data_IF_364542189157
#
_entry.id   IF_364542189157
#
_cell.length_a   1.000
_cell.length_b   1.000
_cell.length_c   1.000
_cell.angle_alpha   90.00
_cell.angle_beta   90.00
_cell.angle_gamma   90.00
#
_symmetry.space_group_name_H-M   'P 1'
#
loop_
_entity.id
_entity.type
_entity.pdbx_description
1 polymer ?
#
# COMPACT_ATOMS: atom_id res chain seq x y z
N UNK A 1 -28.13 18.62 -0.84
CA UNK A 1 -26.80 18.76 -2.11
C UNK A 1 -25.67 18.05 -1.50
N UNK A 2 -25.34 17.39 -2.21
CA UNK A 2 -23.72 17.23 -1.33
C UNK A 2 -23.18 18.19 -1.90
N UNK A 3 -22.30 18.41 -1.46
CA UNK A 3 -21.15 19.60 -1.53
C UNK A 3 -20.06 19.35 -3.02
N UNK A 4 -19.91 20.17 -3.55
CA UNK A 4 -19.30 20.39 -5.01
C UNK A 4 -17.86 21.07 -4.92
N UNK A 5 -16.45 20.42 -5.37
CA UNK A 5 -15.66 21.43 -5.48
C UNK A 5 -14.72 21.24 -6.88
N UNK A 6 -14.51 22.35 -7.08
CA UNK A 6 -14.15 23.09 -9.11
C UNK A 6 -12.43 22.39 -8.60
N UNK A 7 -11.87 21.60 -9.07
CA UNK A 7 -10.30 22.09 -9.23
C UNK A 7 -10.59 22.38 -10.81
N UNK A 8 -9.47 23.55 -10.87
CA UNK A 8 -8.92 24.18 -11.92
C UNK A 8 -7.69 24.31 -12.07
N UNK A 9 -7.41 25.08 -14.02
CA UNK A 9 -6.17 25.54 -14.20
C UNK A 9 -4.77 24.29 -13.46
N UNK A 10 -5.08 23.29 -13.94
CA UNK A 10 -4.18 21.97 -13.45
C UNK A 10 -4.04 21.16 -14.84
N UNK A 11 -2.67 20.64 -14.78
CA UNK A 11 -2.62 19.52 -15.81
C UNK A 11 -2.95 18.31 -15.23
N UNK A 12 -4.06 17.83 -15.57
CA UNK A 12 -4.33 16.54 -14.92
C UNK A 12 -4.08 14.91 -15.73
N UNK A 13 -3.09 14.39 -14.94
CA UNK A 13 -2.46 13.02 -15.61
C UNK A 13 -3.65 12.12 -14.85
N UNK A 14 -4.38 11.20 -15.79
CA UNK A 14 -5.59 10.72 -15.76
C UNK A 14 -5.28 9.28 -14.88
N UNK A 15 -4.10 8.87 -15.30
CA UNK A 15 -4.02 7.52 -15.29
C UNK A 15 -5.00 6.07 -15.81
N UNK A 16 -5.36 6.48 -16.75
CA UNK A 16 -6.34 5.77 -17.53
C UNK A 16 -5.29 5.17 -18.52
N UNK A 17 -6.27 4.13 -19.19
CA UNK A 17 -5.28 3.05 -19.92
C UNK A 17 -4.60 3.98 -21.25
N UNK A 18 -5.47 4.96 -21.58
CA UNK A 18 -5.10 5.50 -22.57
C UNK A 18 -4.01 6.60 -22.44
N UNK A 19 -3.32 6.39 -20.64
CA UNK A 19 -2.80 7.37 -20.48
C UNK A 19 -2.48 8.62 -20.96
N UNK A 20 -3.99 9.34 -20.58
CA UNK A 20 -4.18 11.21 -20.57
C UNK A 20 -3.75 11.94 -19.81
N UNK A 21 -3.17 12.99 -20.33
CA UNK A 21 -2.41 14.06 -19.69
C UNK A 21 -3.38 15.49 -20.45
N UNK A 22 -4.45 15.68 -19.27
CA UNK A 22 -4.86 17.39 -20.03
C UNK A 22 -4.30 18.28 -19.35
N UNK A 23 -4.50 19.24 -20.67
CA UNK A 23 -3.37 20.52 -19.97
C UNK A 23 -4.82 21.58 -19.90
N UNK A 24 -4.29 22.22 -18.90
CA UNK A 24 -5.47 23.28 -18.49
C UNK A 24 -6.85 22.53 -17.93
N UNK A 25 -6.92 21.59 -17.13
CA UNK A 25 -8.17 20.71 -17.13
C UNK A 25 -9.04 21.37 -15.57
N UNK A 26 -10.30 20.81 -15.70
CA UNK A 26 -11.23 21.08 -15.02
C UNK A 26 -11.10 19.75 -14.20
N UNK A 27 -11.53 19.79 -12.90
CA UNK A 27 -12.13 18.58 -12.29
C UNK A 27 -13.41 19.11 -11.52
N UNK A 28 -14.45 17.76 -11.51
CA UNK A 28 -15.75 18.38 -10.50
C UNK A 28 -15.70 17.05 -9.47
N UNK A 29 -15.51 17.01 -8.74
CA UNK A 29 -15.55 16.48 -7.22
C UNK A 29 -17.55 16.86 -6.45
N UNK A 30 -17.96 15.51 -6.49
CA UNK A 30 -19.15 15.73 -5.49
C UNK A 30 -19.26 14.74 -4.31
N UNK A 31 -19.32 15.35 -3.08
CA UNK A 31 -19.40 14.34 -1.87
C UNK A 31 -18.06 13.24 -2.23
N UNK A 32 -17.80 11.97 -2.01
CA UNK A 32 -16.55 11.47 -2.07
C UNK A 32 -15.84 10.99 -3.89
N UNK A 33 -16.47 11.28 -4.73
CA UNK A 33 -16.49 10.98 -6.56
C UNK A 33 -16.16 11.95 -7.32
N UNK A 34 -15.49 11.76 -8.20
CA UNK A 34 -14.85 12.63 -9.12
C UNK A 34 -16.50 12.43 -10.23
N UNK A 35 -17.27 13.87 -10.37
CA UNK A 35 -18.37 14.05 -11.20
C UNK A 35 -17.55 14.35 -12.70
N UNK A 36 -16.52 14.64 -12.91
CA UNK A 36 -16.26 15.15 -14.57
C UNK A 36 -14.76 15.67 -14.64
N UNK A 37 -14.16 15.60 -15.52
CA UNK A 37 -13.13 16.01 -16.08
C UNK A 37 -12.59 16.18 -17.27
N UNK A 38 -12.27 17.83 -17.84
CA UNK A 38 -12.29 17.74 -19.05
C UNK A 38 -11.04 18.93 -19.48
N UNK A 39 -11.82 19.93 -20.36
CA UNK A 39 -10.57 21.46 -20.55
C UNK A 39 -11.76 22.26 -20.59
N UNK A 40 -12.85 22.34 -20.45
CA UNK A 40 -14.10 23.27 -20.31
C UNK A 40 -14.25 23.42 -18.84
N UNK A 41 -14.38 24.94 -19.07
CA UNK A 41 -14.62 25.03 -17.37
C UNK A 41 -16.58 24.50 -17.68
N UNK A 42 -16.84 23.58 -16.26
CA UNK A 42 -18.36 23.73 -16.26
C UNK A 42 -18.98 25.10 -15.88
N UNK A 43 -20.47 24.83 -16.32
CA UNK A 43 -21.45 25.54 -15.93
C UNK A 43 -21.67 24.83 -14.66
N UNK A 44 -22.27 26.37 -13.87
CA UNK A 44 -22.34 26.05 -12.40
C UNK A 44 -22.14 26.57 -11.28
N UNK A 45 -22.45 27.07 -10.26
CA UNK A 45 -21.89 27.17 -9.22
C UNK A 45 -21.08 26.06 -8.22
N UNK A 46 -20.17 26.26 -7.75
CA UNK A 46 -19.65 25.15 -7.03
C UNK A 46 -19.21 25.74 -5.33
N UNK A 47 -19.54 24.95 -4.17
CA UNK A 47 -19.19 25.57 -3.21
C UNK A 47 -17.65 25.36 -2.86
N UNK A 48 -16.81 24.93 -3.10
CA UNK A 48 -15.52 25.31 -2.92
C UNK A 48 -14.91 25.23 -4.57
N UNK A 49 -13.60 26.16 -4.48
CA UNK A 49 -13.35 26.36 -5.88
C UNK A 49 -11.69 26.36 -5.44
N UNK A 50 -10.77 25.48 -6.15
CA UNK A 50 -9.21 25.26 -5.69
C UNK A 50 -8.47 25.42 -7.24
N UNK A 51 -8.09 26.51 -7.19
CA UNK A 51 -6.91 27.01 -8.61
C UNK A 51 -5.63 26.54 -8.15
N UNK A 52 -5.46 25.19 -9.27
CA UNK A 52 -4.12 23.88 -9.28
C UNK A 52 -2.55 24.98 -9.57
N UNK A 53 -3.32 26.34 -10.04
CA UNK A 53 -2.34 27.25 -10.66
C UNK A 53 -0.86 26.61 -11.28
N UNK A 54 -1.81 25.62 -12.31
CA UNK A 54 -0.66 24.59 -13.80
C UNK A 54 0.07 23.90 -13.11
N UNK A 55 -0.50 23.35 -12.11
CA UNK A 55 0.73 22.29 -10.97
C UNK A 55 -0.31 20.94 -11.83
N UNK A 56 0.68 19.72 -11.44
CA UNK A 56 0.03 18.16 -11.73
C UNK A 56 -0.81 18.16 -10.79
N UNK A 57 -1.93 17.92 -10.98
CA UNK A 57 -3.22 17.12 -10.40
C UNK A 57 -3.21 15.57 -10.85
N UNK A 58 -3.27 14.64 -10.07
CA UNK A 58 -3.41 12.67 -10.44
C UNK A 58 -3.81 12.69 -9.17
N UNK A 59 -4.25 11.01 -9.59
CA UNK A 59 -4.88 10.36 -8.45
C UNK A 59 -3.98 10.21 -7.24
N UNK A 60 -4.15 10.24 -6.25
CA UNK A 60 -3.54 9.64 -4.91
C UNK A 60 -3.00 8.41 -4.91
N UNK A 61 -1.88 8.12 -4.51
CA UNK A 61 -0.91 7.70 -4.42
C UNK A 61 -1.35 5.83 -3.57
N UNK A 62 -1.27 5.03 -4.22
CA UNK A 62 -1.54 3.52 -3.93
C UNK A 62 -0.30 3.01 -2.72
N UNK A 63 -0.29 2.74 -1.93
CA UNK A 63 0.53 2.23 -0.89
C UNK A 63 -0.15 0.37 -0.64
N UNK A 64 0.26 -0.50 -1.67
CA UNK A 64 -0.23 -1.52 -1.40
C UNK A 64 0.09 -2.36 -0.44
N UNK A 65 1.42 -2.39 0.13
CA UNK A 65 1.87 -2.76 1.44
C UNK A 65 2.74 -2.39 2.13
N UNK A 66 2.22 -2.30 3.40
CA UNK A 66 2.71 -1.44 4.42
C UNK A 66 2.56 -2.43 6.11
N UNK A 67 3.16 -2.45 6.62
CA UNK A 67 3.35 -2.39 8.62
C UNK A 67 3.54 -1.08 9.00
N UNK A 68 2.14 -0.14 9.09
CA UNK A 68 2.38 1.22 9.78
C UNK A 68 2.70 1.71 11.11
N UNK A 69 2.80 0.87 11.90
CA UNK A 69 2.80 0.90 13.09
C UNK A 69 4.40 1.04 13.62
N UNK A 70 5.12 0.10 12.80
CA UNK A 70 7.07 -0.23 12.21
C UNK A 70 7.64 1.24 12.18
N UNK A 71 6.76 1.89 12.69
CA UNK A 71 7.52 4.11 12.59
C UNK A 71 8.13 4.07 13.99
N UNK A 72 7.52 2.87 14.64
CA UNK A 72 8.56 2.83 15.96
C UNK A 72 9.57 2.04 16.20
N UNK A 73 9.89 1.77 14.98
CA UNK A 73 10.80 0.72 15.20
C UNK A 73 11.70 1.32 13.85
N UNK A 74 11.84 2.42 13.49
CA UNK A 74 12.50 3.10 12.27
C UNK A 74 13.68 2.96 12.44
N UNK A 75 14.93 2.02 11.67
CA UNK A 75 16.55 1.94 12.07
C UNK A 75 16.87 0.94 12.73
N UNK A 76 15.94 0.72 13.52
CA UNK A 76 16.38 -0.32 14.71
C UNK A 76 16.80 -1.85 14.44
N UNK A 77 17.70 -2.31 14.44
CA UNK A 77 18.09 -3.63 14.02
C UNK A 77 18.99 -3.85 12.70
N UNK A 78 19.27 -2.80 11.97
CA UNK A 78 19.66 -2.60 11.07
C UNK A 78 21.18 -3.68 10.90
N UNK A 79 21.34 -3.95 9.45
CA UNK A 79 22.22 -4.40 8.97
C UNK A 79 22.82 -6.10 9.42
N UNK A 80 21.71 -6.86 10.03
CA UNK A 80 22.00 -8.69 9.64
C UNK A 80 20.63 -8.86 8.48
N UNK A 81 20.57 -10.55 8.23
CA UNK A 81 19.46 -11.10 7.36
C UNK A 81 18.24 -10.65 8.27
N UNK A 82 17.31 -10.66 7.36
CA UNK A 82 15.73 -11.23 7.81
C UNK A 82 15.32 -12.08 8.50
N UNK A 83 15.86 -13.27 9.24
CA UNK A 83 15.64 -14.15 10.27
C UNK A 83 16.44 -13.77 11.25
N UNK A 84 17.28 -13.10 11.21
CA UNK A 84 18.29 -12.35 12.80
C UNK A 84 17.08 -11.38 12.85
N UNK A 85 16.87 -10.89 11.96
CA UNK A 85 16.32 -9.25 11.88
C UNK A 85 15.09 -9.15 13.10
N UNK A 86 14.31 -10.36 12.29
CA UNK A 86 13.00 -11.01 12.70
C UNK A 86 13.27 -10.96 14.12
N UNK A 87 13.84 -12.35 14.47
CA UNK A 87 13.65 -12.68 15.56
C UNK A 87 14.86 -12.37 16.42
N UNK A 88 15.25 -11.42 16.36
CA UNK A 88 16.30 -11.14 17.66
C UNK A 88 16.21 -9.61 17.95
N UNK A 89 15.59 -9.03 16.96
CA UNK A 89 15.38 -7.31 16.97
C UNK A 89 13.45 -7.37 16.94
N UNK A 90 12.94 -7.42 16.08
CA UNK A 90 11.73 -6.99 15.21
C UNK A 90 10.00 -7.91 16.83
N UNK A 91 10.28 -8.62 16.40
CA UNK A 91 9.35 -9.66 17.23
C UNK A 91 9.46 -9.05 19.08
N UNK A 92 10.87 -9.48 19.77
CA UNK A 92 11.03 -8.93 21.11
C UNK A 92 10.52 -7.39 20.92
N UNK A 93 11.15 -6.61 20.45
CA UNK A 93 10.59 -5.21 20.46
C UNK A 93 8.42 -5.38 20.55
N UNK A 94 8.01 -5.81 18.81
CA UNK A 94 6.85 -5.64 19.25
C UNK A 94 6.24 -6.65 19.93
N UNK A 95 6.01 -7.52 20.47
CA UNK A 95 5.98 -8.08 21.56
C UNK A 95 5.12 -7.34 22.92
N UNK A 96 6.35 -6.15 22.82
CA UNK A 96 6.04 -5.15 24.02
C UNK A 96 4.90 -4.14 23.66
N UNK A 97 4.77 -3.52 22.30
CA UNK A 97 3.08 -3.18 21.97
C UNK A 97 1.97 -3.18 22.59
N UNK A 98 1.51 -1.76 23.18
CA UNK A 98 0.12 -2.02 22.95
C UNK A 98 -0.81 -1.30 22.17
N UNK A 99 -1.65 -1.12 22.44
CA UNK A 99 -3.16 -0.08 21.46
C UNK A 99 -2.68 1.21 21.67
N UNK A 100 -2.15 1.77 22.65
CA UNK A 100 -1.80 3.26 22.45
C UNK A 100 -0.50 3.57 21.73
N UNK A 101 0.49 3.13 21.63
CA UNK A 101 1.70 2.73 21.45
C UNK A 101 1.34 2.40 20.04
N UNK A 102 0.78 1.21 19.25
CA UNK A 102 0.19 1.21 17.88
C UNK A 102 -0.30 1.97 17.62
N UNK A 103 -0.93 2.65 18.39
CA UNK A 103 -2.20 4.28 17.76
C UNK A 103 -0.69 5.18 17.34
N UNK A 104 0.13 5.62 18.07
CA UNK A 104 1.08 6.59 17.65
C UNK A 104 1.78 6.55 16.62
N UNK A 105 2.72 5.10 16.59
CA UNK A 105 3.19 4.45 15.41
C UNK A 105 2.20 4.52 13.75
N UNK A 106 1.76 4.25 14.16
CA UNK A 106 0.20 4.43 13.26
C UNK A 106 -0.39 5.74 12.40
N UNK A 107 0.02 6.78 13.38
CA UNK A 107 -0.38 8.31 13.92
C UNK A 107 0.53 8.76 12.62
N UNK A 108 2.22 8.50 13.29
CA UNK A 108 3.14 8.97 12.87
C UNK A 108 3.28 8.15 11.09
N UNK A 109 3.46 7.22 10.87
CA UNK A 109 3.24 6.73 9.44
C UNK A 109 2.36 7.48 8.78
N UNK A 110 1.09 7.44 9.22
CA UNK A 110 -0.27 8.23 8.08
C UNK A 110 0.37 9.83 8.19
N UNK A 111 0.84 10.17 9.18
CA UNK A 111 1.33 12.22 8.53
C UNK A 111 2.35 12.03 7.34
N UNK A 112 3.19 10.72 7.41
CA UNK A 112 4.28 10.70 6.52
C UNK A 112 3.60 10.36 4.93
N UNK A 113 2.31 9.30 5.27
CA UNK A 113 1.96 9.07 3.90
C UNK A 113 1.13 9.93 3.74
N UNK A 114 0.56 10.71 4.18
CA UNK A 114 -0.21 11.41 4.26
C UNK A 114 0.45 13.00 3.04
N UNK A 115 1.44 13.54 4.29
CA UNK A 115 2.20 14.30 3.22
C UNK A 115 2.88 14.53 2.00
N UNK A 116 3.02 12.87 1.84
CA UNK A 116 3.74 12.23 0.67
C UNK A 116 3.08 11.46 -0.56
N UNK A 117 1.30 11.68 -0.24
CA UNK A 117 0.49 12.02 -1.29
C UNK A 117 -0.48 10.49 -1.35
N UNK A 118 0.11 9.85 -0.45
CA UNK A 118 -1.00 8.70 -0.08
C UNK A 118 -2.41 8.69 0.06
N UNK A 119 -3.44 7.95 -0.66
CA UNK A 119 -4.51 8.17 -0.40
C UNK A 119 -5.48 6.69 0.13
N UNK A 120 -4.34 5.68 -0.34
CA UNK A 120 -4.61 4.50 0.36
C UNK A 120 -3.63 3.70 0.35
N UNK A 121 -3.75 2.71 1.49
CA UNK A 121 -2.74 1.40 2.16
C UNK A 121 -3.15 0.44 2.02
N UNK A 122 -2.59 -0.67 2.01
CA UNK A 122 -2.81 -2.06 2.30
C UNK A 122 -2.03 -2.39 3.54
N UNK A 123 -2.50 -2.18 4.96
CA UNK A 123 -1.31 -2.95 5.59
C UNK A 123 -2.00 -3.83 6.57
N UNK A 124 -0.86 -4.79 6.80
CA UNK A 124 -0.43 -6.04 7.47
C UNK A 124 -0.15 -6.24 9.27
N UNK A 125 -1.14 -5.93 10.26
CA UNK A 125 -0.34 -5.71 11.47
C UNK A 125 -0.94 -6.42 12.71
N UNK A 126 -0.84 -6.59 13.80
CA UNK A 126 -1.24 -6.86 15.01
C UNK A 126 -2.04 -5.43 15.59
N UNK A 127 -3.06 -5.69 16.81
CA UNK A 127 -3.65 -4.64 16.91
C UNK A 127 -4.54 -3.49 16.12
N UNK A 128 -4.80 -4.48 15.33
CA UNK A 128 -5.52 -4.18 13.89
C UNK A 128 -6.87 -2.81 14.23
N UNK A 129 -7.81 -3.01 15.20
CA UNK A 129 -8.86 -2.12 15.93
C UNK A 129 -8.11 -0.63 16.29
N UNK A 130 -6.77 -0.54 16.62
CA UNK A 130 -6.04 0.58 17.08
C UNK A 130 -5.86 0.94 15.96
N UNK A 131 -5.63 0.70 14.63
CA UNK A 131 -5.08 0.71 13.21
C UNK A 131 -6.20 1.62 12.65
N UNK A 132 -7.39 0.48 12.62
CA UNK A 132 -8.41 0.79 12.29
C UNK A 132 -9.15 2.64 12.42
N UNK A 133 -8.92 2.47 13.90
CA UNK A 133 -9.77 4.13 14.24
C UNK A 133 -8.55 4.93 13.58
N UNK A 134 -7.42 4.90 14.11
CA UNK A 134 -6.31 5.71 13.57
C UNK A 134 -6.69 5.98 11.71
N UNK A 135 -6.74 5.52 10.97
CA UNK A 135 -7.06 5.62 9.58
C UNK A 135 -8.58 6.53 9.19
N UNK A 136 -9.56 5.83 10.33
CA UNK A 136 -10.57 6.52 10.34
C UNK A 136 -10.51 7.93 10.18
N UNK A 137 -9.61 8.27 11.42
CA UNK A 137 -9.34 9.75 11.83
C UNK A 137 -8.76 10.80 10.94
N UNK A 138 -7.51 10.03 10.18
CA UNK A 138 -6.94 10.00 9.78
C UNK A 138 -7.16 10.44 8.08
N UNK A 139 -8.46 9.67 7.75
CA UNK A 139 -9.06 10.08 6.61
C UNK A 139 -8.89 9.70 5.21
N UNK A 140 -7.40 8.79 5.43
CA UNK A 140 -7.40 8.36 3.94
C UNK A 140 -8.21 6.98 3.70
N UNK A 141 -8.03 5.97 3.06
CA UNK A 141 -8.44 4.52 2.84
C UNK A 141 -7.73 3.21 3.19
N UNK A 142 -8.44 2.40 3.68
CA UNK A 142 -6.94 1.40 4.35
C UNK A 142 -7.88 -0.29 3.67
N UNK A 143 -6.98 -1.24 3.52
CA UNK A 143 -7.41 -2.67 3.56
C UNK A 143 -6.50 -3.42 4.58
N UNK A 144 -6.99 -3.53 5.59
CA UNK A 144 -6.66 -4.19 7.51
C UNK A 144 -6.48 -5.49 7.12
N UNK A 145 -5.07 -5.69 7.74
CA UNK A 145 -5.58 -7.60 7.69
C UNK A 145 -4.33 -7.58 8.85
N UNK A 146 -4.74 -8.84 9.64
CA UNK A 146 -4.06 -9.06 11.06
C UNK A 146 -2.86 -9.92 10.52
N UNK A 147 -2.05 -10.70 9.91
CA UNK A 147 -0.91 -10.82 9.20
C UNK A 147 -1.46 -12.43 10.14
N UNK A 148 -1.90 -13.49 10.11
CA UNK A 148 -1.86 -14.73 10.91
C UNK A 148 -0.75 -15.96 11.00
N UNK A 149 -0.67 -16.01 12.03
CA UNK A 149 0.22 -16.85 12.36
C UNK A 149 -0.07 -17.83 13.06
N UNK A 150 0.66 -19.53 13.27
CA UNK A 150 0.18 -20.47 13.64
C UNK A 150 1.30 -21.34 13.97
N UNK A 151 2.47 -21.53 14.73
CA UNK A 151 3.26 -22.96 14.66
C UNK A 151 2.97 -23.90 15.63
N UNK A 152 1.54 -24.24 16.14
CA UNK A 152 1.29 -24.96 16.45
C UNK A 152 0.87 -26.55 15.97
N UNK A 153 0.75 -27.48 16.45
CA UNK A 153 0.77 -28.78 15.50
C UNK A 153 -0.68 -28.82 14.78
N UNK A 154 -0.87 -29.24 13.71
CA UNK A 154 -1.68 -29.13 12.75
C UNK A 154 -3.18 -29.80 13.60
N UNK A 155 -2.90 -31.17 14.43
CA UNK A 155 -3.40 -31.87 14.96
C UNK A 155 -4.36 -30.99 16.04
N UNK A 156 -3.72 -30.19 16.91
CA UNK A 156 -3.95 -29.19 18.35
C UNK A 156 -4.84 -27.80 17.40
N UNK A 157 -4.89 -27.83 15.85
CA UNK A 157 -5.55 -26.56 15.13
C UNK A 157 -7.13 -26.27 15.84
N UNK A 158 -7.45 -25.14 16.06
CA UNK A 158 -9.08 -24.88 16.17
C UNK A 158 -9.40 -23.49 15.81
N UNK A 159 -10.04 -23.40 15.10
CA UNK A 159 -10.48 -21.54 15.18
C UNK A 159 -11.10 -21.24 16.27
N UNK A 160 -11.45 -21.99 17.30
CA UNK A 160 -12.26 -21.43 18.01
C UNK A 160 -11.02 -20.72 19.64
N UNK A 161 -9.76 -21.42 19.07
CA UNK A 161 -8.98 -21.39 20.32
C UNK A 161 -7.49 -20.32 19.82
N UNK A 162 -7.94 -20.60 18.49
CA UNK A 162 -6.98 -20.13 17.40
C UNK A 162 -7.12 -18.24 17.56
N UNK A 163 -5.90 -17.72 18.44
CA UNK A 163 -5.97 -16.26 18.37
C UNK A 163 -6.00 -15.73 17.28
N UNK A 164 -5.63 -15.49 16.23
CA UNK A 164 -5.54 -15.22 15.02
C UNK A 164 -6.81 -15.15 13.83
N UNK A 165 -7.32 -16.64 14.39
CA UNK A 165 -8.86 -16.58 13.88
C UNK A 165 -9.93 -15.98 14.21
N UNK A 166 -9.70 -15.35 15.53
CA UNK A 166 -10.78 -14.64 16.66
C UNK A 166 -10.19 -12.89 15.93
N UNK A 167 -9.54 -12.88 15.86
CA UNK A 167 -8.66 -11.02 15.45
C UNK A 167 -9.33 -11.64 14.03
N UNK A 168 -9.61 -11.86 13.10
CA UNK A 168 -9.51 -12.01 12.03
C UNK A 168 -11.32 -11.54 11.98
N UNK A 169 -12.18 -12.71 12.80
CA UNK A 169 -12.92 -12.86 12.66
C UNK A 169 -13.94 -11.17 13.33
N UNK A 170 -13.06 -10.87 14.39
CA UNK A 170 -13.61 -9.34 14.87
C UNK A 170 -13.28 -8.12 14.17
N UNK A 171 -11.93 -8.31 13.43
CA UNK A 171 -11.57 -7.60 13.03
C UNK A 171 -12.68 -7.13 11.31
N UNK A 172 -13.35 -7.99 10.87
CA UNK A 172 -14.14 -8.41 10.01
C UNK A 172 -15.33 -7.88 10.29
N UNK A 173 -16.26 -8.10 11.73
CA UNK A 173 -17.43 -8.14 12.02
C UNK A 173 -17.14 -6.17 12.64
N UNK A 174 -16.71 -5.86 12.76
CA UNK A 174 -16.39 -4.49 13.39
C UNK A 174 -16.14 -3.70 12.09
N UNK A 175 -15.00 -3.78 11.71
CA UNK A 175 -14.82 -2.76 10.51
C UNK A 175 -14.83 -3.01 9.02
N UNK A 176 -15.33 -4.33 8.60
CA UNK A 176 -15.36 -4.36 7.60
C UNK A 176 -16.46 -3.11 6.69
N UNK A 177 -16.28 -2.44 5.75
CA UNK A 177 -17.00 -1.60 5.39
C UNK A 177 -17.13 -0.30 5.86
N UNK A 178 -16.55 0.16 7.44
CA UNK A 178 -16.56 1.34 8.38
C UNK A 178 -16.78 2.35 7.58
N UNK A 179 -16.69 3.20 7.70
CA UNK A 179 -16.40 4.59 7.37
C UNK A 179 -16.82 4.85 5.95
N UNK A 180 -18.32 4.26 5.40
CA UNK A 180 -18.83 4.34 4.16
C UNK A 180 -17.52 3.35 3.05
N UNK A 181 -17.02 2.75 3.50
CA UNK A 181 -16.18 1.69 2.74
C UNK A 181 -14.53 2.17 2.62
N UNK A 182 -14.37 3.07 3.31
CA UNK A 182 -12.70 3.61 4.23
C UNK A 182 -12.35 2.28 4.25
N UNK A 183 -12.15 1.19 5.23
CA UNK A 183 -11.94 0.22 5.58
C UNK A 183 -12.62 -0.64 5.03
N UNK A 184 -12.03 -1.31 4.53
CA UNK A 184 -11.64 -3.05 4.17
C UNK A 184 -10.83 -3.74 4.76
N UNK A 185 -11.80 -4.87 4.82
CA UNK A 185 -10.91 -6.23 5.71
C UNK A 185 -10.45 -7.03 4.75
N UNK A 186 -8.91 -7.95 4.73
CA UNK A 186 -8.72 -8.71 3.58
C UNK A 186 -8.39 -9.62 4.64
N UNK A 187 -8.67 -10.97 4.87
CA UNK A 187 -8.27 -12.12 5.34
C UNK A 187 -6.32 -12.03 4.94
N UNK A 188 -5.76 -12.93 6.06
CA UNK A 188 -4.14 -12.58 5.66
C UNK A 188 -3.72 -13.80 6.29
N UNK A 189 -2.51 -14.13 5.78
CA UNK A 189 -1.41 -15.31 6.58
C UNK A 189 -0.50 -14.61 6.27
N UNK A 190 0.38 -14.55 7.26
CA UNK A 190 1.73 -13.68 7.17
C UNK A 190 2.34 -14.13 6.12
N UNK A 191 3.05 -15.20 6.31
CA UNK A 191 3.60 -16.23 5.08
C UNK A 191 3.74 -18.22 5.07
N UNK A 192 4.21 -18.45 4.19
CA UNK A 192 3.98 -20.46 4.38
C UNK A 192 4.44 -20.74 5.55
N UNK A 193 5.82 -20.36 5.89
CA UNK A 193 6.68 -20.98 6.81
C UNK A 193 6.12 -20.57 8.15
N UNK A 194 5.62 -19.07 8.50
CA UNK A 194 5.06 -18.90 9.92
C UNK A 194 3.70 -19.62 10.40
N UNK A 195 3.12 -20.11 9.39
CA UNK A 195 1.94 -20.91 9.44
C UNK A 195 1.63 -22.25 8.74
N UNK A 196 0.65 -22.86 8.81
CA UNK A 196 0.11 -24.28 8.48
C UNK A 196 -0.98 -24.59 7.98
N UNK A 197 -1.36 -25.95 7.31
CA UNK A 197 -1.99 -25.93 6.43
C UNK A 197 -3.64 -25.83 7.13
N UNK A 198 -4.26 -26.30 8.34
CA UNK A 198 -5.24 -26.13 9.45
C UNK A 198 -5.64 -24.27 9.22
N UNK A 199 -4.63 -23.40 9.06
CA UNK A 199 -4.50 -22.00 9.19
C UNK A 199 -4.64 -21.46 7.83
N UNK A 200 -4.15 -21.86 6.84
CA UNK A 200 -4.21 -21.77 5.44
C UNK A 200 -5.69 -22.28 5.13
N UNK A 201 -6.20 -23.30 4.99
CA UNK A 201 -7.53 -23.62 5.00
C UNK A 201 -8.59 -22.81 5.30
N UNK A 202 -8.50 -22.99 6.45
CA UNK A 202 -9.60 -21.92 7.26
C UNK A 202 -9.55 -20.61 6.81
N UNK A 203 -8.09 -19.69 6.59
CA UNK A 203 -8.25 -18.40 5.86
C UNK A 203 -8.87 -18.17 4.67
N UNK A 204 -8.26 -19.28 3.64
CA UNK A 204 -8.83 -19.04 2.24
C UNK A 204 -10.63 -19.39 2.69
N UNK A 205 -11.00 -20.09 3.58
CA UNK A 205 -12.52 -20.70 3.77
C UNK A 205 -13.23 -19.59 3.97
N UNK A 206 -12.31 -18.63 5.02
CA UNK A 206 -13.29 -17.52 5.56
C UNK A 206 -12.96 -16.07 4.79
N UNK A 207 -12.53 -16.20 3.90
CA UNK A 207 -12.20 -15.42 3.11
C UNK A 207 -13.35 -15.22 1.85
N UNK A 208 -13.28 -16.35 1.34
CA UNK A 208 -14.39 -16.83 0.52
C UNK A 208 -16.06 -16.38 0.88
N UNK A 209 -15.90 -17.39 2.24
CA UNK A 209 -17.64 -17.24 3.40
C UNK A 209 -18.05 -15.54 3.13
N UNK A 210 -16.56 -15.04 3.63
CA UNK A 210 -17.30 -13.56 3.52
C UNK A 210 -17.17 -12.33 2.37
N UNK A 211 -16.51 -13.02 1.23
CA UNK A 211 -15.83 -11.79 -0.12
C UNK A 211 -14.86 -11.31 0.50
N UNK A 212 -14.02 -11.63 1.23
CA UNK A 212 -12.77 -10.91 1.46
C UNK A 212 -11.41 -11.10 0.41
N UNK A 213 -10.77 -9.82 0.61
CA UNK A 213 -9.65 -10.28 -0.35
C UNK A 213 -8.57 -11.23 0.53
N UNK A 214 -7.48 -11.50 0.29
CA UNK A 214 -6.00 -12.13 1.10
C UNK A 214 -4.95 -11.49 0.90
N UNK A 215 -4.17 -11.54 2.11
CA UNK A 215 -2.78 -10.93 2.15
C UNK A 215 -2.26 -11.44 2.28
N UNK A 216 -0.99 -11.51 1.64
CA UNK A 216 0.49 -13.17 2.02
C UNK A 216 1.93 -12.53 1.87
N UNK A 217 3.17 -12.40 2.25
CA UNK A 217 4.50 -12.33 2.02
C UNK A 217 4.65 -13.59 1.48
N UNK A 218 4.94 -13.55 -0.05
CA UNK A 218 5.47 -14.67 -1.02
C UNK A 218 6.75 -14.67 -1.33
N UNK A 219 7.61 -15.82 -0.99
CA UNK A 219 9.00 -16.27 -1.42
C UNK A 219 9.99 -14.81 -1.35
N UNK A 220 9.72 -13.85 -0.36
CA UNK A 220 10.09 -12.77 -0.57
C UNK A 220 12.16 -13.58 0.12
N UNK A 221 12.96 -14.19 0.20
CA UNK A 221 13.72 -14.81 0.69
C UNK A 221 14.17 -16.19 -0.13
N UNK A 222 15.64 -16.23 -0.88
CA UNK A 222 15.33 -17.84 -1.11
C UNK A 222 15.56 -18.86 -0.27
N UNK A 223 15.72 -18.54 0.71
CA UNK A 223 15.63 -19.60 2.13
C UNK A 223 14.27 -19.99 1.91
N UNK A 224 13.14 -19.10 2.01
CA UNK A 224 11.59 -19.52 2.19
C UNK A 224 11.25 -20.03 1.23
N UNK A 225 12.05 -20.05 -0.09
CA UNK A 225 11.14 -20.37 -1.43
C UNK A 225 11.62 -21.66 -1.17
N UNK A 226 13.04 -22.49 -1.14
CA UNK A 226 14.27 -23.50 -1.11
C UNK A 226 13.46 -24.46 -0.18
N UNK A 227 13.52 -23.55 1.09
CA UNK A 227 13.09 -24.38 2.37
C UNK A 227 11.44 -25.19 1.86
N UNK A 228 10.17 -24.29 1.77
CA UNK A 228 8.92 -24.40 1.11
C UNK A 228 9.03 -25.87 -0.04
N UNK A 229 9.88 -25.50 -0.91
CA UNK A 229 10.33 -26.45 -2.05
C UNK A 229 10.86 -28.12 -1.43
N UNK A 230 11.66 -28.08 -0.51
CA UNK A 230 11.91 -29.17 0.33
C UNK A 230 11.02 -29.48 1.18
N UNK A 231 10.06 -29.35 2.19
CA UNK A 231 9.26 -29.55 2.72
C UNK A 231 7.90 -30.02 1.60
N UNK A 232 7.80 -29.45 0.62
CA UNK A 232 6.45 -29.95 0.07
C UNK A 232 6.42 -30.34 -1.47
N UNK A 233 7.51 -29.95 -2.20
CA UNK A 233 8.00 -30.45 -3.57
C UNK A 233 7.26 -29.18 -3.86
N UNK A 234 6.60 -28.55 -3.56
CA UNK A 234 6.15 -26.88 -4.57
C UNK A 234 6.70 -25.70 -3.74
N UNK A 235 5.98 -24.97 -5.24
CA UNK A 235 6.84 -23.52 -4.34
C UNK A 235 5.63 -22.88 -3.42
N UNK A 236 5.97 -21.78 -2.50
CA UNK A 236 5.27 -21.23 -1.37
C UNK A 236 3.79 -20.69 -2.51
N UNK A 237 3.69 -20.53 -3.55
CA UNK A 237 2.33 -20.04 -4.41
C UNK A 237 2.03 -21.38 -4.18
N UNK A 238 2.54 -22.62 -4.99
CA UNK A 238 1.83 -23.30 -5.58
C UNK A 238 1.25 -24.45 -4.36
N UNK A 239 1.88 -24.18 -2.99
CA UNK A 239 1.50 -24.89 -1.62
C UNK A 239 -0.05 -23.95 -1.02
N UNK A 240 0.27 -22.94 -1.60
CA UNK A 240 -0.86 -21.70 -1.08
C UNK A 240 -2.31 -22.19 -2.23
N UNK A 241 -1.87 -22.05 -3.21
CA UNK A 241 -2.68 -22.56 -4.14
C UNK A 241 -3.72 -23.63 -4.28
N UNK A 242 -2.88 -24.86 -3.68
CA UNK A 242 -3.18 -25.85 -3.65
C UNK A 242 -4.68 -26.18 -2.74
N UNK A 243 -3.97 -25.07 -1.32
CA UNK A 243 -4.93 -25.02 -0.56
C UNK A 243 -6.10 -24.14 -0.44
N UNK A 244 -6.34 -23.19 -1.45
CA UNK A 244 -7.54 -22.44 -1.76
C UNK A 244 -7.02 -21.17 -1.21
N UNK A 245 -5.65 -20.63 -1.27
CA UNK A 245 -5.72 -19.48 -0.54
C UNK A 245 -6.21 -18.08 -1.43
N UNK A 246 -5.39 -18.29 -2.68
CA UNK A 246 -5.52 -17.53 -4.17
C UNK A 246 -7.07 -17.45 -5.13
N UNK A 247 -7.84 -18.51 -4.45
CA UNK A 247 -9.40 -17.95 -4.80
C UNK A 247 -10.50 -17.07 -4.82
N UNK A 248 -9.90 -15.86 -3.95
CA UNK A 248 -10.53 -14.74 -4.07
C UNK A 248 -9.35 -13.50 -4.12
N UNK A 249 -9.60 -12.03 -4.50
CA UNK A 249 -8.83 -11.11 -4.49
C UNK A 249 -7.96 -11.29 -4.06
N UNK A 250 -6.31 -11.51 -4.18
CA UNK A 250 -4.92 -11.43 -3.49
C UNK A 250 -4.24 -10.86 -3.81
N UNK A 251 -3.26 -9.88 -2.65
CA UNK A 251 -2.06 -9.29 -2.78
C UNK A 251 -1.05 -10.22 -2.41
N UNK A 252 -0.01 -10.62 -2.75
CA UNK A 252 1.12 -10.96 -2.66
C UNK A 252 2.20 -9.93 -2.46
N UNK A 253 2.76 -10.05 -1.54
CA UNK A 253 4.20 -8.97 -1.38
C UNK A 253 5.42 -9.35 -1.75
N UNK A 254 6.35 -9.00 -2.22
CA UNK A 254 7.64 -9.52 -2.85
C UNK A 254 8.07 -10.17 -3.47
N UNK A 255 7.37 -11.42 -3.45
CA UNK A 255 7.37 -12.49 -5.12
C UNK A 255 8.94 -11.84 -5.29
N UNK A 256 10.07 -12.33 -4.74
CA UNK A 256 11.46 -12.05 -5.09
C UNK A 256 11.78 -13.14 -5.86
N UNK A 257 11.46 -14.02 -5.37
CA UNK A 257 12.25 -15.72 -5.96
C UNK A 257 10.87 -16.59 -6.97
N UNK A 258 10.07 -15.84 -7.07
CA UNK A 258 8.56 -16.53 -7.31
C UNK A 258 8.99 -16.98 -9.34
N UNK A 259 8.97 -18.00 -9.69
CA UNK A 259 9.10 -18.58 -10.84
C UNK A 259 7.94 -18.15 -11.89
N UNK A 260 8.48 -18.52 -13.33
CA UNK A 260 7.71 -18.37 -14.48
C UNK A 260 6.39 -19.30 -14.49
N UNK A 261 6.08 -20.37 -13.71
CA UNK A 261 4.92 -21.43 -13.40
C UNK A 261 4.20 -20.35 -12.69
N UNK A 262 4.76 -19.93 -11.28
CA UNK A 262 3.74 -19.50 -10.32
C UNK A 262 3.48 -18.12 -10.94
N UNK A 263 4.15 -17.35 -11.84
CA UNK A 263 3.79 -16.39 -12.55
C UNK A 263 2.04 -16.64 -13.50
N UNK A 264 2.45 -17.74 -14.10
CA UNK A 264 1.18 -18.02 -15.16
C UNK A 264 0.41 -18.42 -13.58
N UNK A 265 0.28 -18.98 -12.81
CA UNK A 265 -0.44 -19.41 -11.82
C UNK A 265 -1.09 -17.64 -11.59
N UNK A 266 0.03 -16.87 -10.80
CA UNK A 266 -0.82 -15.80 -10.44
C UNK A 266 -1.78 -15.21 -11.28
N UNK A 267 -1.26 -14.76 -12.71
CA UNK A 267 -2.04 -14.17 -13.86
C UNK A 267 -3.49 -14.80 -13.60
N UNK A 268 -3.24 -16.16 -13.92
CA UNK A 268 -4.53 -17.00 -13.80
C UNK A 268 -5.52 -16.62 -12.90
N UNK A 269 -4.92 -16.59 -11.99
CA UNK A 269 -5.83 -16.63 -10.64
C UNK A 269 -6.03 -15.27 -9.92
N UNK A 270 -5.53 -13.93 -10.87
CA UNK A 270 -5.42 -12.59 -10.95
C UNK A 270 -5.05 -12.07 -9.47
N UNK A 271 -4.20 -13.27 -8.72
CA UNK A 271 -2.96 -12.72 -8.35
C UNK A 271 -2.48 -11.01 -8.20
N UNK A 272 -2.28 -10.43 -7.41
CA UNK A 272 -1.32 -9.22 -7.78
C UNK A 272 -0.09 -9.07 -7.07
N UNK A 273 1.16 -8.85 -7.77
CA UNK A 273 2.30 -8.56 -7.05
C UNK A 273 2.28 -7.31 -6.46
N UNK A 274 2.90 -7.19 -5.25
CA UNK A 274 3.23 -6.58 -4.15
C UNK A 274 5.11 -5.80 -4.36
N UNK A 275 5.52 -5.30 -5.31
CA UNK A 275 6.58 -5.00 -5.93
C UNK A 275 7.43 -3.98 -4.50
N UNK A 276 8.34 -3.93 -3.42
CA UNK A 276 8.31 -3.81 -2.70
C UNK A 276 10.18 -3.61 -2.58
N UNK A 277 10.82 -2.24 -3.88
CA UNK A 277 11.88 -2.59 -4.49
C UNK A 277 12.85 -2.34 -2.99
N UNK A 278 12.90 -1.32 -2.59
CA UNK A 278 13.83 -0.45 -1.00
C UNK A 278 13.63 -1.40 -0.14
N UNK A 279 12.73 -2.28 0.24
CA UNK A 279 12.61 -3.30 1.34
C UNK A 279 13.34 -4.06 0.71
N UNK A 280 13.69 -4.53 0.03
CA UNK A 280 13.63 -6.19 -0.75
C UNK A 280 15.45 -5.89 -0.97
N UNK A 281 15.79 -4.98 -1.58
CA UNK A 281 17.41 -4.18 -1.53
C UNK A 281 17.93 -4.07 -0.35
N UNK A 282 17.12 -3.73 0.95
CA UNK A 282 17.68 -3.14 2.43
C UNK A 282 18.02 -4.36 3.06
N UNK A 283 17.25 -5.57 2.93
CA UNK A 283 17.19 -6.56 3.33
C UNK A 283 17.97 -7.65 2.77
N UNK A 284 18.60 -7.33 1.79
CA UNK A 284 19.18 -8.50 0.54
C UNK A 284 18.00 -9.70 0.42
N UNK A 285 16.96 -9.03 0.26
CA UNK A 285 16.05 -10.57 -0.03
C UNK A 285 16.33 -10.65 -1.90
N UNK A 286 16.64 -9.66 -2.43
CA UNK A 286 17.25 -9.86 -4.14
C UNK A 286 16.41 -9.45 -5.11
N UNK A 287 16.23 -9.12 -6.32
CA UNK A 287 15.63 -8.79 -7.21
C UNK A 287 14.52 -9.50 -7.76
N UNK A 288 12.97 -8.90 -7.32
CA UNK A 288 11.99 -9.38 -8.00
C UNK A 288 11.87 -9.19 -9.45
N UNK A 289 11.38 -9.95 -10.78
CA UNK A 289 11.57 -10.31 -12.28
C UNK A 289 9.93 -9.26 -13.18
N UNK A 290 10.56 -8.36 -12.04
CA UNK A 290 8.53 -7.51 -12.57
C UNK A 290 8.52 -7.03 -13.82
N UNK A 291 9.11 -6.78 -14.49
CA UNK A 291 8.91 -6.61 -16.12
C UNK A 291 8.75 -8.09 -16.96
N UNK A 292 8.92 -9.17 -16.46
CA UNK A 292 8.94 -10.72 -16.53
C UNK A 292 7.10 -11.01 -16.31
N UNK A 293 7.37 -11.00 -15.12
CA UNK A 293 6.03 -11.07 -14.35
C UNK A 293 4.72 -10.28 -14.80
N UNK A 294 4.72 -8.85 -15.13
CA UNK A 294 4.28 -8.25 -15.84
C UNK A 294 3.54 -8.52 -17.19
N UNK A 295 5.19 -8.90 -18.35
CA UNK A 295 4.36 -9.91 -19.29
C UNK A 295 3.84 -10.76 -19.63
N UNK A 296 4.12 -11.72 -18.35
CA UNK A 296 3.20 -12.99 -17.84
C UNK A 296 1.36 -12.37 -17.41
N UNK A 297 1.51 -11.25 -17.46
CA UNK A 297 0.19 -10.79 -17.05
C UNK A 297 -0.43 -10.70 -16.01
N UNK A 298 0.55 -10.86 -14.69
CA UNK A 298 0.70 -10.41 -13.39
C UNK A 298 0.10 -8.93 -13.16
N UNK A 299 -0.92 -8.95 -12.02
CA UNK A 299 -1.12 -7.06 -12.27
C UNK A 299 0.02 -6.93 -10.90
N UNK A 300 0.61 -5.59 -10.91
CA UNK A 300 2.12 -5.25 -10.10
C UNK A 300 1.42 -3.85 -9.65
N UNK A 301 1.90 -4.07 -8.06
CA UNK A 301 1.70 -2.80 -7.29
C UNK A 301 2.75 -2.57 -6.69
N UNK A 302 2.62 -1.38 -6.25
CA UNK A 302 4.03 -0.78 -5.40
C UNK A 302 3.52 -0.77 -3.98
N UNK A 303 4.53 -1.30 -2.65
CA UNK A 303 4.30 -0.69 -1.51
C UNK A 303 5.66 -0.11 -1.12
N UNK A 304 5.64 0.33 0.19
CA UNK A 304 6.91 0.61 0.99
C UNK A 304 7.28 -0.55 1.77
N UNK A 305 6.72 -1.32 2.24
CA UNK A 305 6.65 -2.49 3.30
C UNK A 305 6.75 -1.77 4.69
N UNK A 306 7.43 -2.47 5.88
CA UNK A 306 7.40 -1.48 7.31
C UNK A 306 8.61 -0.32 7.01
N UNK A 307 8.51 0.61 8.24
CA UNK A 307 9.70 1.10 8.09
C UNK A 307 10.67 1.14 8.59
N UNK A 308 10.89 0.16 9.41
CA UNK A 308 12.15 -0.47 10.03
C UNK A 308 13.02 -1.03 8.90
N UNK A 309 11.95 -2.12 7.50
CA UNK A 309 13.21 -3.03 6.54
C UNK A 309 12.88 -1.48 5.73
N UNK A 310 12.14 -0.15 5.42
CA UNK A 310 12.88 0.37 4.25
C UNK A 310 13.16 1.81 4.97
N UNK A 311 13.16 2.54 5.87
CA UNK A 311 13.26 3.59 6.49
C UNK A 311 11.96 4.91 6.51
N UNK A 312 11.60 4.89 5.30
CA UNK A 312 10.61 5.75 5.30
C UNK A 312 9.19 5.32 4.29
N UNK A 313 8.36 5.68 3.95
CA UNK A 313 7.22 5.64 3.46
C UNK A 313 6.71 6.79 2.00
N UNK A 314 7.85 7.12 1.13
CA UNK A 314 8.00 8.03 0.23
C UNK A 314 7.33 7.27 -1.02
N UNK A 315 6.37 6.67 -1.82
CA UNK A 315 6.44 6.37 -2.94
C UNK A 315 6.71 6.87 -4.12
N UNK A 316 7.16 8.33 -4.01
CA UNK A 316 7.82 8.60 -4.93
C UNK A 316 9.40 7.66 -5.11
N UNK A 317 10.17 7.64 -4.16
CA UNK A 317 11.23 6.74 -3.94
C UNK A 317 11.13 5.44 -4.40
N UNK A 318 10.38 5.11 -4.08
CA UNK A 318 9.79 3.61 -4.47
C UNK A 318 9.56 3.44 -6.21
N UNK A 319 8.60 4.29 -6.35
CA UNK A 319 8.77 4.80 -8.06
C UNK A 319 10.03 4.71 -8.73
N UNK A 320 10.77 5.54 -8.32
CA UNK A 320 12.39 5.69 -8.75
C UNK A 320 13.17 4.74 -8.21
N UNK A 321 12.86 3.22 -7.54
CA UNK A 321 13.96 2.74 -7.39
C UNK A 321 13.55 1.68 -8.01
N UNK A 322 11.85 1.35 -8.17
CA UNK A 322 11.35 0.15 -9.32
C UNK A 322 12.01 0.55 -10.86
N UNK A 323 12.07 1.61 -11.25
CA UNK A 323 12.71 2.42 -12.66
C UNK A 323 14.00 1.68 -12.77
N UNK A 324 14.37 2.21 -11.58
CA UNK A 324 15.92 2.32 -11.96
C UNK A 324 16.71 0.91 -11.71
N UNK A 325 15.88 0.65 -11.12
CA UNK A 325 16.50 -1.16 -10.79
C UNK A 325 16.70 -2.16 -11.97
N UNK A 326 15.59 -1.85 -12.28
CA UNK A 326 14.59 -3.52 -13.61
C UNK A 326 15.59 -2.66 -14.05
N UNK A 327 15.70 -1.57 -15.15
CA UNK A 327 16.54 -0.97 -16.63
C UNK A 327 18.27 -1.26 -16.02
N UNK A 328 18.48 -0.83 -15.16
CA UNK A 328 19.97 -1.78 -14.64
C UNK A 328 20.07 -2.90 -14.70
N UNK A 329 18.96 -4.03 -14.13
CA UNK A 329 19.52 -5.17 -13.56
C UNK A 329 19.36 -6.07 -15.22
N UNK A 330 18.48 -5.47 -16.05
CA UNK A 330 18.20 -5.62 -17.49
C UNK A 330 19.31 -5.24 -18.94
N UNK A 331 19.97 -4.01 -18.31
CA UNK A 331 20.49 -3.43 -19.21
C UNK A 331 19.92 -3.13 -20.46
N UNK A 332 18.23 -2.68 -20.29
CA UNK A 332 17.41 -2.28 -21.02
C UNK A 332 16.62 -0.98 -20.27
N UNK A 333 16.63 0.40 -20.76
CA UNK A 333 16.30 1.66 -20.32
C UNK A 333 14.61 1.52 -20.68
N UNK A 334 14.17 0.85 -21.46
CA UNK A 334 12.59 0.33 -21.66
C UNK A 334 12.03 -0.87 -20.75
N UNK A 335 12.97 -1.50 -19.95
CA UNK A 335 12.66 -2.50 -19.07
C UNK A 335 11.31 -2.07 -18.24
N UNK A 336 11.16 -0.90 -17.66
CA UNK A 336 10.23 -0.45 -16.67
C UNK A 336 10.23 1.01 -16.70
N UNK A 337 9.30 1.49 -17.60
CA UNK A 337 8.30 2.86 -18.44
C UNK A 337 8.13 3.59 -17.06
N UNK A 338 8.57 5.40 -16.97
CA UNK A 338 7.81 5.79 -15.97
C UNK A 338 6.51 6.07 -15.85
N UNK A 339 5.44 5.76 -17.23
CA UNK A 339 3.99 5.46 -16.96
C UNK A 339 3.60 4.05 -16.26
N UNK A 340 4.85 3.24 -15.99
CA UNK A 340 4.48 1.54 -15.96
C UNK A 340 4.51 1.80 -14.55
N UNK A 341 5.62 2.53 -13.47
CA UNK A 341 5.52 2.76 -12.37
C UNK A 341 4.74 3.66 -11.69
N UNK A 342 4.25 4.68 -12.46
CA UNK A 342 3.31 5.59 -11.92
C UNK A 342 1.55 4.57 -12.02
N UNK A 343 1.58 3.93 -13.06
CA UNK A 343 0.01 2.88 -12.83
C UNK A 343 0.51 1.76 -11.36
N UNK A 344 1.39 1.77 -11.50
CA UNK A 344 1.91 0.41 -10.02
C UNK A 344 1.29 1.40 -9.39
N UNK A 345 1.52 2.24 -8.68
CA UNK A 345 1.49 3.11 -7.57
C UNK A 345 0.30 4.19 -7.69
N UNK A 346 -0.96 3.67 -8.19
CA UNK A 346 -2.03 4.33 -8.68
C UNK A 346 -3.11 3.37 -9.56
N UNK A 347 -3.48 3.51 -10.48
CA UNK A 347 -4.25 2.55 -11.00
C UNK A 347 -4.16 1.16 -10.86
N UNK A 348 -2.91 0.60 -11.28
CA UNK A 348 -2.58 -0.79 -10.93
C UNK A 348 -2.54 -1.41 -9.08
N UNK A 349 -2.05 -0.54 -8.35
CA UNK A 349 -2.49 -0.46 -6.82
C UNK A 349 -3.81 -0.67 -6.39
N UNK A 350 -4.53 0.35 -6.98
CA UNK A 350 -5.89 0.25 -6.67
C UNK A 350 -6.86 -1.38 -6.92
N UNK A 351 -6.56 -1.59 -8.34
CA UNK A 351 -6.94 -3.11 -8.80
C UNK A 351 -6.49 -3.93 -7.88
N UNK A 352 -5.24 -4.29 -7.56
CA UNK A 352 -4.87 -4.90 -6.16
C UNK A 352 -6.27 -4.92 -4.96
N UNK A 353 -6.06 -4.11 -4.65
CA UNK A 353 -6.83 -3.29 -3.44
C UNK A 353 -8.00 -3.77 -3.51
N UNK A 354 -9.36 -3.71 -5.01
CA UNK A 354 -10.10 -4.15 -4.97
C UNK A 354 -11.12 -2.33 -5.21
N UNK A 355 -10.01 -1.61 -5.21
CA UNK A 355 -11.04 -0.03 -4.66
C UNK A 355 -11.03 0.40 -6.10
N UNK A 356 -12.42 1.11 -5.83
CA UNK A 356 -12.57 2.15 -7.12
C UNK A 356 -11.52 3.80 -7.07
N UNK A 357 -10.71 3.50 -7.15
CA UNK A 357 -9.65 5.08 -7.18
C UNK A 357 -8.60 4.63 -7.89
N UNK A 358 -7.14 5.47 -7.83
CA UNK A 358 -6.53 5.74 -8.40
C UNK A 358 -6.51 5.72 -10.31
N UNK A 359 -7.23 6.69 -10.44
CA UNK A 359 -7.73 7.46 -11.76
C UNK A 359 -8.19 8.90 -11.95
N UNK A 360 -8.48 9.32 -12.78
CA UNK A 360 -9.32 10.72 -12.76
C UNK A 360 -10.22 10.67 -13.81
N UNK A 361 -11.45 10.00 -13.46
CA UNK A 361 -12.30 9.26 -13.67
C UNK A 361 -14.03 9.69 -13.63
N UNK A 362 -14.95 10.03 -14.22
CA UNK A 362 -15.79 10.44 -13.93
C UNK A 362 -16.58 8.59 -13.10
N UNK A 363 -17.18 8.67 -11.84
CA UNK A 363 -17.33 8.09 -11.00
C UNK A 363 -16.56 7.14 -10.15
N UNK A 364 -14.83 7.53 -10.62
CA UNK A 364 -14.14 6.70 -9.26
C UNK A 364 -13.97 8.16 -8.33
N UNK A 365 -13.89 7.29 -6.72
CA UNK A 365 -13.54 7.89 -5.71
C UNK A 365 -12.35 9.25 -6.13
N UNK A 366 -12.23 10.74 -5.23
CA UNK A 366 -12.08 11.55 -5.56
C UNK A 366 -10.66 11.57 -4.66
N UNK A 367 -9.94 10.67 -4.67
CA UNK A 367 -8.51 10.34 -4.25
C UNK A 367 -7.32 11.49 -5.04
N UNK A 368 -7.00 12.19 -4.69
CA UNK A 368 -6.56 13.21 -5.59
C UNK A 368 -4.92 13.86 -4.53
N UNK A 369 -3.80 14.09 -5.61
CA UNK A 369 -3.17 14.81 -5.16
C UNK A 369 -2.51 15.93 -5.84
N UNK A 370 -1.84 17.10 -5.42
CA UNK A 370 -1.35 18.10 -6.39
C UNK A 370 -0.22 18.33 -6.01
N UNK A 371 0.58 18.32 -7.64
CA UNK A 371 2.77 18.02 -7.28
C UNK A 371 2.59 19.58 -7.58
N UNK A 372 3.35 20.17 -6.85
CA UNK A 372 4.02 21.44 -7.05
C UNK A 372 5.04 21.62 -8.48
N UNK A 373 4.73 21.59 -9.30
CA UNK A 373 5.69 21.71 -10.54
C UNK A 373 6.70 22.82 -10.52
N UNK A 374 6.34 24.08 -9.98
CA UNK A 374 6.94 25.11 -9.75
C UNK A 374 8.46 25.09 -8.66
N UNK A 375 8.69 23.98 -9.10
CA UNK A 375 10.25 23.74 -8.13
C UNK A 375 11.73 23.13 -9.14
N UNK A 376 12.71 23.90 -8.30
CA UNK A 376 13.95 23.70 -9.36
C UNK A 376 14.28 22.13 -9.60
N UNK A 377 13.54 21.48 -8.65
CA UNK A 377 13.90 19.74 -9.34
C UNK A 377 12.94 19.54 -10.13
N UNK A 378 11.79 19.91 -10.23
CA UNK A 378 11.07 19.73 -11.53
C UNK A 378 11.09 20.73 -12.85
N UNK A 379 11.70 21.34 -12.55
CA UNK A 379 12.14 22.79 -14.18
C UNK A 379 13.26 22.43 -14.22
N UNK A 380 13.32 22.45 -15.70
CA UNK A 380 12.33 22.54 -16.78
C UNK A 380 11.25 20.91 -16.81
N UNK A 381 10.16 21.16 -17.35
CA UNK A 381 9.39 20.31 -17.46
C UNK A 381 9.09 19.77 -19.05
N UNK A 382 10.04 18.72 -19.64
CA UNK A 382 9.64 18.41 -20.75
C UNK A 382 8.82 17.15 -20.36
N UNK A 383 8.89 16.21 -19.92
CA UNK A 383 7.97 14.88 -19.45
C UNK A 383 7.30 15.39 -18.07
N UNK A 384 5.89 15.42 -17.81
CA UNK A 384 5.79 15.18 -17.02
C UNK A 384 6.13 13.84 -15.96
N UNK A 385 5.79 12.63 -16.73
CA UNK A 385 5.83 11.31 -16.08
C UNK A 385 7.46 11.27 -15.48
N UNK A 386 8.37 11.61 -16.88
CA UNK A 386 10.16 11.78 -15.99
C UNK A 386 10.23 11.95 -15.08
N UNK A 387 9.07 13.28 -14.79
CA UNK A 387 9.65 14.56 -13.63
C UNK A 387 9.04 13.74 -12.08
N UNK A 388 8.13 12.99 -12.64
CA UNK A 388 7.37 12.63 -11.08
C UNK A 388 8.02 11.65 -11.00
N UNK A 389 8.38 10.50 -11.68
CA UNK A 389 9.33 9.88 -11.59
C UNK A 389 10.71 9.45 -10.95
N UNK A 390 11.54 10.28 -11.56
CA UNK A 390 12.97 10.50 -11.40
C UNK A 390 13.10 11.34 -10.45
N UNK A 391 12.67 12.89 -10.47
CA UNK A 391 12.68 14.31 -9.93
C UNK A 391 11.93 14.71 -8.53
N UNK A 392 10.56 13.80 -8.35
CA UNK A 392 9.70 14.00 -7.44
C UNK A 392 10.71 13.30 -6.28
N UNK A 393 9.92 13.69 -4.97
CA UNK A 393 10.14 13.30 -3.99
C UNK A 393 8.19 13.67 -3.40
N UNK A 394 8.29 13.10 -2.22
CA UNK A 394 6.91 13.35 -1.50
C UNK A 394 7.24 14.96 -0.67
N UNK A 395 7.51 15.60 -0.94
CA UNK A 395 7.95 17.08 -0.15
C UNK A 395 7.62 17.98 -1.57
N UNK A 396 7.24 17.55 -2.79
CA UNK A 396 6.11 18.14 -3.79
C UNK A 396 4.99 18.19 -3.78
N UNK A 397 4.08 17.59 -2.76
CA UNK A 397 3.13 17.52 -2.70
C UNK A 397 2.38 18.85 -1.81
N UNK A 398 1.53 19.65 -2.26
CA UNK A 398 1.27 20.51 -1.78
C UNK A 398 -0.54 20.85 -1.40
N UNK A 399 -0.89 19.25 -2.12
CA UNK A 399 -2.47 19.07 -1.65
C UNK A 399 -2.58 17.45 -1.68
N UNK A 400 -3.47 16.97 -0.53
CA UNK A 400 -3.40 15.87 -0.68
C UNK A 400 -5.08 15.63 -0.21
N UNK A 401 -6.17 15.05 -1.06
CA UNK A 401 -7.61 15.03 -1.03
C UNK A 401 -7.72 13.35 -1.16
N UNK A 402 -8.66 13.12 0.43
CA UNK A 402 -8.74 11.93 0.31
C UNK A 402 -10.50 11.75 0.27
N UNK A 403 -11.23 11.08 -0.54
CA UNK A 403 -12.51 10.90 -0.25
C UNK A 403 -13.40 11.93 -0.86
N UNK A 404 -12.39 12.95 -1.34
CA UNK A 404 -13.32 14.57 -1.80
C UNK A 404 -12.88 15.10 -0.93
N UNK A 405 -12.51 15.02 0.34
CA UNK A 405 -11.91 15.58 1.56
C UNK A 405 -10.48 16.27 1.76
N UNK A 406 -10.17 17.56 1.54
CA UNK A 406 -8.71 18.10 1.76
C UNK A 406 -8.53 17.56 2.91
N UNK A 407 -7.07 16.81 3.11
CA UNK A 407 -6.86 16.10 4.52
C UNK A 407 -5.45 16.75 4.58
N UNK A 408 -4.52 16.99 3.24
CA UNK A 408 -3.35 17.81 3.80
C UNK A 408 -3.57 19.17 2.45
N UNK A 409 -3.03 19.89 2.87
CA UNK A 409 -2.52 21.37 1.92
C UNK A 409 -1.45 22.81 2.74
N UNK A 410 -0.58 22.76 1.83
CA UNK A 410 0.31 23.55 2.20
C UNK A 410 1.37 23.23 3.32
N UNK A 411 1.50 22.05 3.50
CA UNK A 411 2.09 22.23 5.01
C UNK A 411 1.49 21.03 5.73
N UNK A 412 -0.20 21.82 5.94
CA UNK A 412 -0.39 21.75 7.38
C UNK A 412 -1.80 20.11 6.90
N UNK A 413 -1.61 19.69 8.02
CA UNK A 413 -2.72 18.29 8.13
C UNK A 413 -4.13 18.66 8.86
N UNK A 414 -4.71 18.44 8.32
CA UNK A 414 -6.71 19.07 8.53
C UNK A 414 -7.41 18.23 9.15
N UNK A 415 -6.72 17.07 9.72
CA UNK A 415 -6.94 15.92 9.97
C UNK A 415 -6.40 14.92 10.77
N UNK A 416 -5.14 15.52 11.06
CA UNK A 416 -4.31 14.44 12.17
C UNK A 416 -3.64 16.37 13.08
N UNK A 417 -3.04 15.75 14.37
CA UNK A 417 -2.54 16.96 15.57
C UNK A 417 -0.85 16.32 14.91
N UNK A 418 0.02 16.43 14.38
CA UNK A 418 0.93 16.14 14.47
C UNK A 418 1.95 16.05 15.66
N UNK A 419 1.63 17.48 16.44
CA UNK A 419 2.51 17.30 17.41
C UNK A 419 2.15 16.39 18.61
N UNK A 420 1.05 16.34 18.53
CA UNK A 420 0.45 15.41 20.03
C UNK A 420 0.70 14.23 19.35
N UNK A 421 1.18 13.63 17.99
CA UNK A 421 1.52 12.22 17.64
C UNK A 421 2.35 12.09 17.96
N UNK A 422 3.77 12.90 17.85
CA UNK A 422 5.11 13.10 18.14
C UNK A 422 5.06 13.17 19.70
N UNK A 423 4.32 13.96 20.69
CA UNK A 423 4.68 13.79 21.94
C UNK A 423 3.94 12.03 22.10
N UNK A 424 3.15 11.82 21.76
CA UNK A 424 2.59 9.71 22.00
C UNK A 424 4.16 9.46 21.33
N UNK A 425 4.32 9.21 20.41
CA UNK A 425 5.57 8.41 20.13
C UNK A 425 6.76 8.62 20.71
N UNK A 426 7.07 9.97 21.68
CA UNK A 426 8.26 9.89 22.27
C UNK A 426 8.22 9.69 24.33
N UNK A 427 7.10 10.29 24.32
CA UNK A 427 7.00 10.45 25.94
C UNK A 427 6.08 9.00 26.51
N UNK A 428 5.68 8.16 25.24
CA UNK A 428 5.15 7.01 25.64
C UNK A 428 5.72 5.89 25.10
N UNK A 429 5.00 5.61 23.55
CA UNK A 429 5.59 4.42 22.84
C UNK A 429 7.31 3.67 22.89
N UNK A 430 8.01 5.11 22.43
CA UNK A 430 9.41 4.90 22.69
C UNK A 430 10.17 4.29 24.35
N UNK A 431 9.50 4.93 25.44
CA UNK A 431 10.03 4.53 26.57
C UNK A 431 9.12 2.89 27.37
N UNK A 432 7.98 2.52 26.63
CA UNK A 432 7.51 1.03 26.43
C UNK A 432 8.27 0.32 26.15
N UNK A 433 8.54 0.55 24.82
CA UNK A 433 9.85 -0.33 23.93
C UNK A 433 10.99 -0.39 24.55
N UNK A 434 11.82 0.95 24.95
CA UNK A 434 13.04 0.84 25.17
C UNK A 434 13.70 1.27 26.29
N UNK A 435 12.27 1.35 27.13
CA UNK A 435 13.03 2.27 28.94
C UNK A 435 12.92 1.32 29.99
#
# INVERSE_FOLDING_TARGET
MEETTLLYHCRALCMDEADTLLDDAFVVVQGATIRSVGTERPAGTFAHEIDCRGNVLMPGLVNAHTHIPMTLLRGYGGGCDLQTWLNDWIFPAEAKLDDRAVKAGAGLALAELIASGVTTIADMYMHTPAIAETVLQAGISANLSCGGVYFGAPADFSPKTCNDCGNQIRLTEEWHGAGDGQILVDASIHAEYTSNVPLWQWMAQYAQDHKLGMHVHLSETQHEHEACQERWGLTPFGILDKFGVWNTRAIAAHCVWTTEEDWAGMAAKGVSCVHNPVSNLKLGSGVAWIPAMKKAGVNIALGTDGVSSNNNTDMFEEMKFAAVLHNGVQRDPLALLPKDVLAMATRDGAKALGRKTGQIAPGYTADLILVDFDRPALTPCHSVRDNLVYSANGSAVVMNMARGKVIYKDGAFLTLDLDQIKAEVKDYALPLLFG
#
